data_IF_106606807078
#
_entry.id   IF_106606807078
#
_cell.length_a   1.000
_cell.length_b   1.000
_cell.length_c   1.000
_cell.angle_alpha   90.00
_cell.angle_beta   90.00
_cell.angle_gamma   90.00
#
_symmetry.space_group_name_H-M   'P 1'
#
loop_
_entity.id
_entity.type
_entity.pdbx_description
1 polymer ?
#
# COMPACT_ATOMS: atom_id res chain seq x y z
N UNK A 1 -0.28 14.06 14.92
CA UNK A 1 -0.47 14.95 15.06
C UNK A 1 -0.46 16.16 14.00
N UNK A 2 0.25 16.30 13.17
CA UNK A 2 0.64 17.17 11.91
C UNK A 2 -0.77 17.11 11.30
N UNK A 3 -1.08 15.90 10.92
CA UNK A 3 -2.55 15.91 9.96
C UNK A 3 -4.16 16.15 10.54
N UNK A 4 -3.68 15.95 11.96
CA UNK A 4 -5.08 16.41 12.88
C UNK A 4 -4.83 18.09 12.85
N UNK A 5 -3.88 18.74 13.18
CA UNK A 5 -3.29 19.69 13.61
C UNK A 5 -4.24 21.14 12.40
N UNK A 6 -4.20 20.37 11.39
CA UNK A 6 -3.90 21.10 10.12
C UNK A 6 -4.95 20.39 9.13
N UNK A 7 -6.02 19.79 9.64
CA UNK A 7 -7.31 19.32 9.43
C UNK A 7 -7.06 18.49 7.85
N UNK A 8 -6.15 17.65 7.75
CA UNK A 8 -5.88 16.99 6.72
C UNK A 8 -6.46 15.72 6.30
N UNK A 9 -7.43 15.28 5.92
CA UNK A 9 -8.42 14.30 5.50
C UNK A 9 -7.28 12.86 4.88
N UNK A 10 -6.08 13.10 4.54
CA UNK A 10 -5.86 11.86 3.57
C UNK A 10 -4.02 11.69 3.53
N UNK A 11 -3.08 10.79 4.03
CA UNK A 11 -1.70 10.66 3.88
C UNK A 11 -1.90 10.15 1.97
N UNK A 12 -0.94 10.17 1.65
CA UNK A 12 -0.70 9.49 0.56
C UNK A 12 0.96 9.05 0.70
N UNK A 13 1.10 8.08 -0.44
CA UNK A 13 2.07 7.53 -0.46
C UNK A 13 2.83 6.28 -1.42
N UNK A 14 3.73 5.58 -1.60
CA UNK A 14 4.12 4.67 -2.28
C UNK A 14 4.54 3.71 -1.51
N UNK A 15 4.16 2.37 -1.46
CA UNK A 15 5.07 1.02 -1.16
C UNK A 15 5.74 0.35 -1.87
N UNK A 16 7.56 0.12 -1.98
CA UNK A 16 7.48 -0.47 -2.81
C UNK A 16 8.17 -1.81 -3.02
N UNK A 17 8.38 -2.83 -3.69
CA UNK A 17 8.59 -4.15 -3.44
C UNK A 17 9.74 -4.19 -4.70
N UNK A 18 10.57 -5.45 -3.76
CA UNK A 18 11.61 -5.28 -4.90
C UNK A 18 11.30 -6.25 -6.13
N UNK A 19 11.80 -6.22 -7.53
CA UNK A 19 11.73 -6.82 -8.44
C UNK A 19 13.09 -8.00 -8.94
N UNK A 20 13.81 -7.87 -7.76
CA UNK A 20 14.72 -8.93 -7.08
C UNK A 20 14.80 -10.57 -7.57
N UNK A 21 13.17 -10.65 -7.91
CA UNK A 21 12.88 -12.59 -8.11
C UNK A 21 12.32 -12.21 -9.55
N UNK A 22 12.13 -11.29 -10.30
CA UNK A 22 11.33 -10.30 -11.26
C UNK A 22 10.06 -9.95 -11.36
N UNK A 23 9.44 -10.07 -10.12
CA UNK A 23 8.06 -9.29 -9.52
C UNK A 23 7.22 -10.15 -9.33
N UNK A 24 7.30 -11.70 -9.29
CA UNK A 24 6.56 -12.61 -9.00
C UNK A 24 6.14 -12.65 -7.17
N UNK A 25 6.95 -12.27 -6.10
CA UNK A 25 6.19 -11.57 -5.41
C UNK A 25 5.58 -10.11 -5.00
N UNK A 26 5.76 -9.45 -5.72
CA UNK A 26 5.34 -8.30 -5.94
C UNK A 26 3.68 -8.94 -6.50
N UNK A 27 3.62 -9.59 -7.89
CA UNK A 27 2.15 -9.59 -8.43
C UNK A 27 1.52 -11.02 -7.51
N UNK A 28 1.80 -12.11 -6.89
CA UNK A 28 1.38 -12.67 -5.71
C UNK A 28 1.32 -11.98 -4.33
N UNK A 29 1.57 -10.72 -3.93
CA UNK A 29 1.17 -10.49 -2.50
C UNK A 29 0.06 -9.22 -3.34
N UNK A 30 0.32 -8.52 -4.13
CA UNK A 30 -1.15 -7.92 -4.65
C UNK A 30 -1.99 -8.08 -4.95
N UNK A 31 -1.94 -9.88 -5.56
CA UNK A 31 -3.42 -10.70 -5.70
C UNK A 31 -3.87 -11.63 -4.52
N UNK A 32 -3.04 -11.14 -3.08
CA UNK A 32 -3.61 -11.60 -2.36
C UNK A 32 -4.51 -10.58 -1.43
N UNK A 33 -3.78 -9.15 -1.49
CA UNK A 33 -4.11 -8.06 -0.69
C UNK A 33 -5.19 -7.54 -1.59
N UNK A 34 -5.40 -7.73 -2.82
CA UNK A 34 -6.02 -6.76 -3.32
C UNK A 34 -7.90 -6.53 -3.40
N UNK A 35 -7.81 -8.16 -3.10
CA UNK A 35 -9.38 -8.34 -2.42
C UNK A 35 -10.15 -7.69 -0.84
N UNK A 36 -9.16 -7.23 -0.16
CA UNK A 36 -9.69 -6.41 1.35
C UNK A 36 -8.74 -5.52 1.25
N UNK A 37 -8.02 -5.16 1.02
CA UNK A 37 -7.96 -3.98 0.80
C UNK A 37 -7.36 -2.75 -0.16
N UNK A 38 -8.02 -2.83 -1.38
CA UNK A 38 -8.48 -2.14 -1.96
C UNK A 38 -9.27 -0.78 -1.78
N UNK A 39 -8.75 0.25 -2.32
CA UNK A 39 -9.45 1.56 -2.36
C UNK A 39 -10.84 1.51 -3.00
N UNK A 40 -12.12 2.27 -2.17
CA UNK A 40 -12.89 2.76 -2.91
C UNK A 40 -13.16 2.81 -4.32
N UNK A 41 -13.61 2.94 -5.88
CA UNK A 41 -13.40 3.12 -6.53
C UNK A 41 -12.90 4.62 -7.18
N UNK A 42 -13.73 5.73 -6.46
CA UNK A 42 -13.15 7.15 -7.21
C UNK A 42 -11.79 7.28 -6.53
N UNK A 43 -10.97 6.53 -5.41
CA UNK A 43 -9.55 6.80 -4.80
C UNK A 43 -8.80 5.59 -6.06
N UNK A 44 -9.47 5.00 -6.99
CA UNK A 44 -8.51 3.92 -7.97
C UNK A 44 -7.53 5.08 -9.01
N UNK A 45 -6.27 4.40 -8.70
CA UNK A 45 -5.42 5.13 -10.11
C UNK A 45 -4.97 3.99 -10.48
N UNK A 46 -4.73 4.68 -11.82
CA UNK A 46 -4.31 3.30 -12.94
C UNK A 46 -2.54 3.52 -13.22
N UNK A 47 -1.40 2.47 -13.37
CA UNK A 47 -0.21 2.66 -13.43
C UNK A 47 0.21 2.65 -14.65
N UNK A 48 1.08 3.82 -15.17
CA UNK A 48 1.29 4.27 -16.16
C UNK A 48 2.05 2.81 -16.68
N UNK A 49 3.21 2.47 -16.22
CA UNK A 49 4.01 1.44 -16.71
C UNK A 49 3.37 0.38 -15.64
N UNK A 50 2.68 -0.66 -16.14
CA UNK A 50 1.68 -1.44 -15.05
C UNK A 50 2.95 -2.42 -14.82
N UNK A 51 3.03 -3.12 -13.90
CA UNK A 51 3.41 -4.27 -13.69
C UNK A 51 3.21 -5.75 -14.41
N UNK A 52 3.40 -6.24 -15.25
CA UNK A 52 2.73 -7.42 -16.15
C UNK A 52 2.02 -8.71 -15.42
N UNK A 53 1.24 -8.48 -14.71
CA UNK A 53 0.44 -9.37 -13.43
C UNK A 53 0.06 -10.55 -13.93
N UNK A 54 -0.25 -10.48 -15.30
CA UNK A 54 -1.18 -11.59 -16.24
C UNK A 54 0.31 -12.58 -16.51
N UNK A 55 1.22 -12.17 -16.91
CA UNK A 55 2.70 -13.42 -17.39
C UNK A 55 3.21 -13.38 -16.28
N UNK A 56 3.41 -12.91 -14.47
CA UNK A 56 3.78 -13.72 -13.25
C UNK A 56 3.26 -14.35 -12.67
N UNK A 57 3.92 -15.54 -12.01
CA UNK A 57 3.72 -16.11 -10.54
C UNK A 57 2.07 -14.87 -9.59
N UNK A 58 1.14 -15.44 -9.59
CA UNK A 58 0.56 -15.00 -8.39
C UNK A 58 -0.28 -15.52 -7.36
N UNK A 59 0.67 -16.54 -7.37
CA UNK A 59 0.50 -18.00 -5.91
C UNK A 59 1.25 -18.25 -5.38
N UNK A 60 2.95 -17.12 -5.41
CA UNK A 60 3.84 -17.68 -3.79
C UNK A 60 3.10 -17.16 -2.86
N UNK A 61 3.57 -17.77 -1.76
CA UNK A 61 3.29 -17.80 -0.87
C UNK A 61 4.57 -16.88 -0.02
N UNK A 62 4.30 -15.41 -0.43
CA UNK A 62 5.68 -14.22 -0.36
C UNK A 62 4.66 -13.15 0.76
N UNK A 63 5.84 -13.63 1.82
CA UNK A 63 5.31 -12.67 3.60
C UNK A 63 5.24 -11.12 3.21
N UNK A 64 4.33 -10.52 3.60
CA UNK A 64 3.82 -9.48 3.59
C UNK A 64 4.93 -8.21 4.15
N UNK A 65 6.00 -7.59 3.56
CA UNK A 65 6.51 -6.92 3.89
C UNK A 65 6.24 -6.42 5.45
N UNK A 66 7.08 -5.82 6.34
CA UNK A 66 6.84 -5.59 7.87
C UNK A 66 6.06 -4.15 7.38
N UNK A 67 6.83 -2.99 6.55
CA UNK A 67 6.28 -1.63 5.98
C UNK A 67 4.72 -1.86 5.89
N UNK A 68 4.42 -2.34 4.85
CA UNK A 68 3.35 -2.49 4.25
C UNK A 68 2.56 -3.08 5.19
N UNK A 69 2.71 -4.20 5.94
CA UNK A 69 1.83 -4.60 6.65
C UNK A 69 1.52 -3.57 7.92
N UNK A 70 2.36 -2.89 8.09
CA UNK A 70 2.46 -1.64 8.91
C UNK A 70 1.16 -0.32 8.53
N UNK A 71 0.92 -0.44 6.84
CA UNK A 71 0.23 0.61 6.71
C UNK A 71 -1.07 0.32 6.33
N UNK A 72 -1.31 -1.43 6.29
CA UNK A 72 -2.52 -2.16 6.47
C UNK A 72 -3.16 -2.36 7.38
N UNK A 73 -2.50 -2.37 8.93
CA UNK A 73 -2.75 -2.25 9.97
C UNK A 73 -3.34 -1.13 10.17
N UNK A 74 -2.60 0.33 9.65
CA UNK A 74 -2.94 1.62 9.85
C UNK A 74 -4.21 2.18 9.51
N UNK A 75 -5.37 1.29 8.34
CA UNK A 75 -6.01 1.44 7.36
C UNK A 75 -5.77 1.89 6.48
N UNK A 76 -4.24 1.51 5.66
CA UNK A 76 -4.65 2.06 4.45
C UNK A 76 -5.06 1.43 3.23
N UNK A 77 -5.35 2.10 2.49
CA UNK A 77 -6.21 0.71 0.95
C UNK A 77 -4.83 1.17 0.01
N UNK A 78 -4.73 -0.21 -1.09
CA UNK A 78 -3.96 -0.06 -2.05
C UNK A 78 -4.96 0.83 -3.37
N UNK A 79 -4.61 1.47 -3.81
CA UNK A 79 -5.16 2.67 -5.00
C UNK A 79 -5.44 1.85 -6.05
N UNK A 80 -4.86 0.92 -6.48
CA UNK A 80 -4.28 0.47 -7.68
C UNK A 80 -3.39 -0.54 -8.10
N UNK A 81 -3.39 -1.57 -9.25
CA UNK A 81 -2.36 -2.26 -9.36
C UNK A 81 -1.29 -1.90 -9.28
N UNK A 82 -0.04 -2.43 -8.92
CA UNK A 82 1.15 -1.71 -8.91
C UNK A 82 2.02 -1.16 -9.97
N UNK A 83 2.85 -0.46 -9.97
CA UNK A 83 3.77 0.37 -11.38
C UNK A 83 4.78 -0.38 -11.08
N UNK A 84 5.70 -0.57 -12.65
CA UNK A 84 6.85 -1.25 -12.43
C UNK A 84 7.65 0.30 -12.77
N UNK A 85 8.52 0.27 -11.53
CA UNK A 85 9.72 1.01 -11.41
C UNK A 85 11.13 0.48 -12.04
N UNK A 86 11.54 1.21 -12.80
CA UNK A 86 13.31 0.57 -13.68
C UNK A 86 14.26 1.26 -13.25
N UNK A 87 13.72 2.31 -12.49
CA UNK A 87 15.18 3.00 -12.13
C UNK A 87 15.45 2.49 -11.02
N UNK A 88 14.27 1.81 -9.78
CA UNK A 88 14.78 1.19 -8.46
C UNK A 88 14.30 0.00 -8.76
N UNK A 89 14.21 -0.36 -9.62
CA UNK A 89 13.88 -2.14 -9.66
C UNK A 89 12.96 -2.60 -8.82
N UNK A 90 11.71 -1.64 -8.67
CA UNK A 90 10.56 -2.43 -7.77
C UNK A 90 9.15 -2.47 -8.48
N UNK A 91 8.42 -2.56 -7.91
CA UNK A 91 7.01 -3.17 -7.89
C UNK A 91 6.28 -2.05 -6.75
N UNK A 92 5.77 -0.90 -7.62
CA UNK A 92 5.38 0.61 -6.46
C UNK A 92 3.84 0.26 -6.43
N UNK A 93 3.28 -0.02 -5.19
CA UNK A 93 1.72 0.04 -4.71
C UNK A 93 1.62 1.90 -4.37
N UNK A 94 0.57 2.06 -5.14
CA UNK A 94 0.29 3.22 -4.45
C UNK A 94 -0.60 2.89 -3.81
N UNK A 95 -0.38 3.66 -2.06
CA UNK A 95 -0.68 3.91 -0.75
C UNK A 95 -1.93 4.68 -0.31
N UNK A 96 -2.85 4.87 0.16
CA UNK A 96 -3.69 5.88 0.87
C UNK A 96 -4.13 5.37 1.81
N UNK A 97 -4.31 6.80 3.13
CA UNK A 97 -4.64 6.43 4.47
C UNK A 97 -5.61 7.66 4.49
N UNK A 98 -6.90 7.48 4.59
CA UNK A 98 -8.09 8.70 4.80
C UNK A 98 -7.61 8.29 6.45
N UNK A 99 -7.59 9.36 7.00
CA UNK A 99 -7.43 9.55 8.60
C UNK A 99 -9.02 9.54 9.32
N UNK A 100 -10.01 9.07 8.93
CA UNK A 100 -10.99 8.76 9.34
C UNK A 100 -11.11 7.18 9.67
N UNK A 101 -10.08 6.51 9.04
CA UNK A 101 -10.01 4.97 9.09
C UNK A 101 -8.47 4.49 9.89
N UNK A 102 -7.89 6.11 10.21
CA UNK A 102 -7.18 5.36 11.00
C UNK A 102 -7.02 4.17 12.43
N UNK A 103 -6.51 2.99 12.76
CA UNK A 103 -7.40 2.26 13.96
C UNK A 103 -6.76 2.95 15.13
N UNK A 104 -8.09 2.82 15.97
CA UNK A 104 -7.35 3.65 17.53
C UNK A 104 -6.32 3.46 18.35
N UNK A 105 -5.79 2.24 17.94
CA UNK A 105 -4.62 1.58 18.52
C UNK A 105 -2.98 2.55 17.77
N UNK A 106 -3.55 2.31 16.53
CA UNK A 106 -2.23 2.99 15.79
C UNK A 106 -2.17 4.53 15.84
N UNK A 107 -3.66 5.16 15.82
CA UNK A 107 -3.62 6.44 16.30
C UNK A 107 -2.97 6.69 17.80
N UNK A 108 -3.27 6.08 18.33
CA UNK A 108 -2.55 6.02 20.03
C UNK A 108 -0.97 6.20 20.20
N UNK A 109 -0.50 5.33 19.20
CA UNK A 109 0.97 5.12 18.84
C UNK A 109 2.12 6.48 18.04
N UNK A 110 0.79 7.00 17.25
CA UNK A 110 1.04 7.98 16.43
C UNK A 110 0.85 9.44 17.13
N UNK A 111 -0.21 9.58 17.75
CA UNK A 111 -1.10 10.72 18.32
C UNK A 111 -0.02 11.00 19.71
N UNK A 112 0.67 10.40 20.48
CA UNK A 112 1.20 10.36 21.68
C UNK A 112 -0.16 10.11 22.92
N UNK A 113 0.42 9.77 24.12
CA UNK A 113 -0.53 9.59 25.03
C UNK A 113 -0.46 11.70 25.59
N UNK A 114 -1.84 11.85 25.61
CA UNK A 114 -2.17 12.95 26.62
C UNK A 114 -2.12 12.79 27.79
N UNK A 115 -0.77 13.62 28.11
CA UNK A 115 -0.66 13.54 29.19
C UNK A 115 -1.50 15.34 30.08
#
# INVERSE_FOLDING_TARGET
RYMQENGYDYLIGCASISMGDGGHTAASLYNRLKDSHLSPLEYRVFPRCPLPLESLRGDLDADTPPLIKGYLRAGAWICGEPAWDPDFNTADLPIMIAMNRVDGRYARHFMGRND
#
